data_IF_633095948692
#
_entry.id   IF_633095948692
#
_cell.length_a   1.000
_cell.length_b   1.000
_cell.length_c   1.000
_cell.angle_alpha   90.00
_cell.angle_beta   90.00
_cell.angle_gamma   90.00
#
_symmetry.space_group_name_H-M   'P 1'
#
loop_
_entity.id
_entity.type
_entity.pdbx_description
1 polymer ?
#
# COMPACT_ATOMS: atom_id res chain seq x y z
N UNK A 1 -16.24 -7.87 -11.37
CA UNK A 1 -15.33 -8.46 -10.34
C UNK A 1 -15.74 -8.06 -9.27
N UNK A 2 -15.46 -9.26 -7.89
CA UNK A 2 -15.99 -8.54 -6.56
C UNK A 2 -15.07 -7.47 -6.36
N UNK A 3 -14.82 -6.82 -5.10
CA UNK A 3 -14.17 -5.93 -4.76
C UNK A 3 -13.12 -6.06 -4.17
N UNK A 4 -11.83 -5.97 -4.16
CA UNK A 4 -10.84 -7.14 -3.73
C UNK A 4 -10.69 -6.98 -2.49
N UNK A 5 -9.65 -7.85 -1.37
CA UNK A 5 -10.00 -8.22 -0.24
C UNK A 5 -8.82 -6.86 0.28
N UNK A 6 -9.39 -6.08 1.36
CA UNK A 6 -8.31 -5.23 1.86
C UNK A 6 -7.34 -5.76 2.68
N UNK A 7 -6.05 -5.41 2.78
CA UNK A 7 -5.63 -5.59 3.75
C UNK A 7 -4.92 -4.39 4.68
N UNK A 8 -5.33 -3.84 6.15
CA UNK A 8 -5.14 -2.71 6.42
C UNK A 8 -3.88 -3.39 7.36
N UNK A 9 -2.65 -2.42 7.46
CA UNK A 9 -1.90 -2.41 8.16
C UNK A 9 -2.32 -1.39 9.07
N UNK A 10 -2.13 -2.47 10.51
CA UNK A 10 -2.19 -1.48 12.15
C UNK A 10 -1.30 -1.67 13.07
N UNK A 11 -0.73 -1.03 13.99
CA UNK A 11 0.63 -1.19 14.48
C UNK A 11 -0.86 -1.55 15.74
N UNK A 12 -0.65 -2.79 16.99
CA UNK A 12 -1.63 -2.98 18.05
C UNK A 12 -1.83 -1.93 18.95
N UNK A 13 -1.21 -0.90 19.01
CA UNK A 13 -1.17 0.13 19.85
C UNK A 13 -2.06 1.19 19.21
N UNK A 14 -2.54 1.39 17.72
CA UNK A 14 -3.55 2.34 17.29
C UNK A 14 -4.91 1.60 16.98
N UNK A 15 -5.39 0.90 18.13
CA UNK A 15 -7.08 0.81 17.84
C UNK A 15 -7.85 1.47 17.45
N UNK A 16 -7.58 3.17 18.01
CA UNK A 16 -8.85 3.73 17.65
C UNK A 16 -8.52 4.15 16.61
N UNK A 17 -7.49 3.99 15.32
CA UNK A 17 -6.90 4.25 13.89
C UNK A 17 -7.71 2.86 13.05
N UNK A 18 -7.61 1.36 13.68
CA UNK A 18 -7.93 0.50 13.55
C UNK A 18 -9.70 0.43 13.60
N UNK A 19 -10.19 0.99 14.66
CA UNK A 19 -11.54 1.16 14.50
C UNK A 19 -12.47 2.16 13.47
N UNK A 20 -11.33 3.31 13.28
CA UNK A 20 -12.39 4.15 12.57
C UNK A 20 -12.26 3.73 10.99
N UNK A 21 -10.92 3.12 10.68
CA UNK A 21 -10.79 2.76 9.28
C UNK A 21 -11.91 1.44 9.13
N UNK A 22 -12.31 0.93 10.10
CA UNK A 22 -12.78 -0.49 9.62
C UNK A 22 -14.30 0.04 9.69
N UNK A 23 -14.52 0.87 10.49
CA UNK A 23 -15.98 1.64 10.45
C UNK A 23 -16.09 1.91 9.13
N UNK A 24 -15.07 2.57 8.20
CA UNK A 24 -15.14 3.37 6.78
C UNK A 24 -15.21 2.30 6.09
N UNK A 25 -14.53 1.16 5.80
CA UNK A 25 -14.32 -0.01 5.13
C UNK A 25 -15.73 -0.81 4.99
N UNK A 26 -16.67 -1.02 6.64
CA UNK A 26 -17.85 -1.78 6.40
C UNK A 26 -19.12 -0.69 5.65
N UNK A 27 -18.95 1.18 5.98
CA UNK A 27 -20.08 1.92 5.33
C UNK A 27 -20.02 1.28 3.73
N UNK A 28 -18.84 1.10 3.17
CA UNK A 28 -18.35 0.89 1.70
C UNK A 28 -18.21 -0.39 1.71
N UNK A 29 -19.08 -1.46 2.12
CA UNK A 29 -19.54 -2.43 1.47
C UNK A 29 -17.93 -3.43 1.24
N UNK A 30 -16.68 -3.03 1.94
CA UNK A 30 -15.50 -3.46 1.64
C UNK A 30 -15.08 -4.58 2.69
N UNK A 31 -14.71 -5.97 2.20
CA UNK A 31 -14.32 -6.96 3.33
C UNK A 31 -12.55 -6.30 3.37
N UNK A 32 -12.51 -6.61 4.66
CA UNK A 32 -11.02 -6.47 5.14
C UNK A 32 -9.88 -7.35 6.30
N UNK A 33 -9.04 -7.27 6.31
CA UNK A 33 -8.56 -7.97 7.23
C UNK A 33 -7.32 -7.32 7.83
N UNK A 34 -6.84 -7.53 8.74
CA UNK A 34 -5.77 -6.63 9.59
C UNK A 34 -4.72 -7.20 9.98
N UNK A 35 -3.52 -6.82 9.11
CA UNK A 35 -2.43 -7.08 9.57
C UNK A 35 -1.15 -6.20 10.39
N UNK A 36 -0.98 -7.16 11.69
CA UNK A 36 -0.63 -6.85 12.41
C UNK A 36 1.09 -6.09 12.50
N UNK A 37 1.21 -4.40 12.36
CA UNK A 37 2.20 -4.13 11.87
C UNK A 37 3.45 -4.09 12.29
N UNK A 38 4.90 -3.87 12.21
CA UNK A 38 5.82 -3.80 12.32
C UNK A 38 5.77 -2.35 13.28
N UNK A 39 5.94 -2.73 14.70
CA UNK A 39 6.70 -1.43 15.36
C UNK A 39 8.28 -1.06 14.90
N UNK A 40 8.15 -0.44 14.32
CA UNK A 40 10.28 -0.05 13.96
C UNK A 40 11.25 0.00 15.22
N UNK A 41 10.25 0.92 16.39
CA UNK A 41 11.04 0.93 17.65
C UNK A 41 11.76 -0.22 18.36
N UNK A 42 10.70 -1.58 18.05
CA UNK A 42 10.97 -2.45 18.76
C UNK A 42 12.02 -3.80 18.41
N UNK A 43 12.25 -3.55 17.00
CA UNK A 43 13.46 -4.03 16.19
C UNK A 43 14.35 -3.83 16.60
N UNK A 44 15.15 -5.65 16.58
CA UNK A 44 16.68 -5.26 16.96
C UNK A 44 17.43 -5.64 16.17
N UNK A 45 18.82 -5.89 16.13
CA UNK A 45 19.87 -5.73 15.08
C UNK A 45 19.68 -6.82 13.99
N UNK A 46 19.09 -8.28 14.76
CA UNK A 46 18.69 -8.69 13.78
C UNK A 46 17.84 -8.97 12.77
N UNK A 47 16.39 -8.49 13.47
CA UNK A 47 15.67 -7.88 12.62
C UNK A 47 15.52 -6.61 11.55
N UNK A 48 16.53 -6.04 11.72
CA UNK A 48 17.07 -4.84 11.07
C UNK A 48 17.84 -5.48 10.04
N UNK A 49 18.63 -6.37 10.38
CA UNK A 49 19.77 -7.05 8.62
C UNK A 49 19.15 -7.77 8.08
N UNK A 50 17.81 -8.01 8.46
CA UNK A 50 17.03 -9.24 7.93
C UNK A 50 16.76 -8.28 6.58
N UNK A 51 15.65 -7.44 6.63
CA UNK A 51 15.37 -6.72 5.59
C UNK A 51 15.81 -4.93 5.30
N UNK A 52 16.84 -5.00 6.04
CA UNK A 52 17.88 -3.23 5.29
C UNK A 52 19.41 -3.87 5.67
N UNK A 53 19.95 -3.61 4.70
CA UNK A 53 21.25 -3.22 3.82
C UNK A 53 21.62 -1.80 3.98
N UNK A 54 22.80 -1.54 5.08
CA UNK A 54 23.23 0.02 5.44
C UNK A 54 24.78 -0.04 3.75
N UNK A 55 25.05 -0.88 3.48
CA UNK A 55 25.62 -1.01 2.44
C UNK A 55 25.05 -0.93 0.52
N UNK A 56 24.17 -1.04 0.87
CA UNK A 56 23.05 -1.24 -0.50
C UNK A 56 22.46 0.44 -0.86
N UNK A 57 21.98 0.54 0.49
CA UNK A 57 21.55 2.01 0.60
C UNK A 57 22.12 3.09 0.81
N UNK A 58 23.37 3.39 0.69
CA UNK A 58 24.45 4.06 0.64
C UNK A 58 24.14 4.12 -0.92
N UNK A 59 24.53 3.28 -1.86
CA UNK A 59 24.57 3.32 -3.33
C UNK A 59 23.63 3.88 -3.66
N UNK A 60 22.53 3.81 -3.18
CA UNK A 60 20.98 3.94 -4.07
C UNK A 60 20.48 5.16 -3.08
N UNK A 61 20.19 5.57 -2.17
CA UNK A 61 19.61 6.09 -1.32
C UNK A 61 20.53 7.83 -0.52
N UNK A 62 20.27 8.92 -0.14
CA UNK A 62 20.37 9.47 0.21
C UNK A 62 21.34 9.49 1.72
N UNK A 63 20.49 8.94 2.46
CA UNK A 63 20.69 8.88 4.15
C UNK A 63 19.93 7.49 4.46
N UNK A 64 20.87 7.22 5.62
CA UNK A 64 19.95 5.31 6.01
C UNK A 64 18.60 5.50 6.63
N UNK A 65 17.61 4.66 6.36
CA UNK A 65 16.58 4.53 6.65
C UNK A 65 16.43 4.48 8.36
N UNK A 66 15.37 4.96 9.17
CA UNK A 66 14.85 5.09 10.33
C UNK A 66 14.40 3.24 10.42
N UNK A 67 14.58 3.22 11.81
CA UNK A 67 14.06 1.96 12.37
C UNK A 67 12.64 1.56 11.78
N UNK A 68 11.71 3.40 12.39
CA UNK A 68 10.21 2.85 11.82
C UNK A 68 10.22 3.19 10.46
N UNK A 69 11.16 3.87 8.85
CA UNK A 69 10.81 3.21 7.71
C UNK A 69 11.17 1.73 7.39
N UNK A 70 11.71 0.77 8.35
CA UNK A 70 12.23 0.00 7.80
C UNK A 70 11.34 -1.36 8.46
N UNK A 71 10.43 -0.83 9.50
CA UNK A 71 9.14 -1.50 9.89
C UNK A 71 7.98 -0.99 9.95
N UNK A 72 7.53 0.18 8.59
CA UNK A 72 6.95 0.34 7.53
C UNK A 72 6.74 -0.37 6.50
N UNK A 73 7.79 -1.05 5.78
CA UNK A 73 8.63 -1.59 4.55
C UNK A 73 8.19 -3.65 5.13
N UNK A 74 8.77 -3.38 6.22
CA UNK A 74 7.98 -5.22 7.38
C UNK A 74 6.84 -5.34 7.42
N UNK A 75 6.20 -4.21 7.67
CA UNK A 75 4.97 -4.51 7.45
C UNK A 75 4.07 -4.67 6.24
N UNK A 76 4.81 -3.50 5.22
CA UNK A 76 3.77 -3.85 3.81
C UNK A 76 4.50 -5.69 3.14
N UNK A 77 5.47 -5.59 3.57
CA UNK A 77 5.92 -7.26 3.15
C UNK A 77 5.21 -8.35 3.53
N UNK A 78 5.03 -8.07 5.26
CA UNK A 78 3.74 -9.02 5.47
C UNK A 78 2.37 -9.04 5.00
N UNK A 79 2.34 -8.15 4.42
CA UNK A 79 0.85 -8.39 3.78
C UNK A 79 0.51 -8.23 2.39
N UNK A 80 1.78 -8.49 1.35
CA UNK A 80 2.24 -9.23 0.33
C UNK A 80 2.32 -10.84 0.56
N UNK A 81 3.02 -10.74 1.32
CA UNK A 81 3.13 -12.16 1.49
C UNK A 81 1.69 -13.19 1.97
N UNK A 82 1.16 -12.18 2.60
CA UNK A 82 -0.05 -12.37 3.02
C UNK A 82 -1.08 -12.90 1.58
N UNK A 83 -0.93 -11.89 0.69
CA UNK A 83 -1.47 -12.48 -0.84
C UNK A 83 -0.98 -13.71 -1.50
N UNK A 84 -0.02 -14.11 -1.15
CA UNK A 84 0.47 -15.00 -1.71
C UNK A 84 -0.02 -16.14 -1.21
N UNK A 85 0.28 -16.29 0.20
CA UNK A 85 -0.39 -17.18 0.94
C UNK A 85 -1.66 -17.81 0.72
N UNK A 86 -2.46 -16.50 0.37
CA UNK A 86 -4.07 -16.83 0.15
C UNK A 86 -4.11 -16.93 -0.89
N UNK A 87 -3.14 -17.30 -2.31
CA UNK A 87 -3.49 -17.04 -3.77
C UNK A 87 -4.13 -16.36 -3.97
N UNK A 88 -4.27 -15.59 -3.82
CA UNK A 88 -5.45 -14.03 -4.40
C UNK A 88 -5.04 -13.13 -5.54
N UNK A 89 -5.93 -13.10 -6.43
CA UNK A 89 -5.28 -12.81 -8.01
C UNK A 89 -4.53 -10.70 -7.28
N UNK A 90 -5.41 -10.58 -6.56
CA UNK A 90 -4.95 -9.37 -6.22
C UNK A 90 -5.64 -8.88 -4.80
N UNK A 91 -4.95 -7.72 -4.12
CA UNK A 91 -5.71 -7.03 -3.43
C UNK A 91 -5.17 -5.72 -2.93
N UNK A 92 -5.87 -4.76 -2.21
CA UNK A 92 -5.55 -3.65 -1.99
C UNK A 92 -5.11 -3.27 -0.05
N UNK A 93 -3.56 -3.09 -0.49
CA UNK A 93 -3.09 -2.58 0.79
C UNK A 93 -2.76 -1.40 1.45
N UNK A 94 -3.41 -1.00 2.55
CA UNK A 94 -3.60 0.02 2.95
C UNK A 94 -3.38 0.41 4.62
N UNK A 95 -2.54 1.64 4.76
CA UNK A 95 -2.04 2.19 6.10
C UNK A 95 -3.24 2.56 6.72
N UNK A 96 -3.45 2.90 8.30
CA UNK A 96 -4.86 2.58 8.83
C UNK A 96 -5.04 4.39 9.37
N UNK A 97 -4.31 5.09 8.75
CA UNK A 97 -4.04 6.61 9.26
C UNK A 97 -4.63 7.29 7.88
N UNK A 98 -5.25 6.52 6.78
CA UNK A 98 -5.87 7.11 5.40
C UNK A 98 -7.26 7.14 5.59
N UNK A 99 -7.37 8.45 4.36
CA UNK A 99 -9.29 8.62 4.21
C UNK A 99 -9.36 7.72 2.96
N UNK A 100 -10.19 7.02 3.33
CA UNK A 100 -10.85 6.45 2.03
C UNK A 100 -12.82 6.81 1.50
N UNK A 101 -12.08 7.79 0.40
CA UNK A 101 -13.25 7.84 -0.39
C UNK A 101 -14.52 7.40 -1.05
N UNK A 102 -15.39 7.22 -1.01
CA UNK A 102 -16.94 6.66 -2.18
C UNK A 102 -15.73 6.72 -3.73
N UNK A 103 -15.17 7.17 -3.57
CA UNK A 103 -14.77 7.09 -5.14
C UNK A 103 -13.95 5.70 -5.45
N UNK A 104 -13.55 5.37 -4.54
CA UNK A 104 -12.68 3.78 -4.67
C UNK A 104 -13.46 2.68 -5.25
N UNK A 105 -14.99 3.06 -4.81
CA UNK A 105 -15.61 2.17 -5.86
C UNK A 105 -15.74 1.64 -7.37
N UNK A 106 -15.57 3.40 -7.79
CA UNK A 106 -15.65 3.86 -9.35
C UNK A 106 -14.59 3.10 -9.64
N UNK A 107 -13.40 3.17 -8.89
CA UNK A 107 -12.05 2.51 -9.28
C UNK A 107 -11.93 1.08 -9.77
N UNK A 108 -13.04 0.50 -8.71
CA UNK A 108 -12.73 -1.21 -8.85
C UNK A 108 -13.63 -1.60 -10.22
N UNK A 109 -14.70 -1.11 -10.84
CA UNK A 109 -15.75 -1.02 -11.38
C UNK A 109 -14.52 -0.59 -13.00
N UNK A 110 -13.71 0.18 -13.20
CA UNK A 110 -13.06 0.66 -13.82
C UNK A 110 -11.95 -0.56 -13.75
N UNK A 111 -11.02 -0.97 -13.10
CA UNK A 111 -9.94 -2.22 -12.82
C UNK A 111 -10.48 -3.19 -13.86
N UNK A 112 -11.93 -3.82 -13.57
CA UNK A 112 -12.16 -4.76 -14.28
C UNK A 112 -12.20 -4.52 -15.73
N UNK A 113 -11.97 -3.29 -15.62
CA UNK A 113 -11.60 -2.84 -17.89
C UNK A 113 -10.11 -3.03 -18.08
N UNK A 114 -9.33 -2.82 -17.02
CA UNK A 114 -7.88 -3.05 -17.57
C UNK A 114 -7.39 -4.53 -17.98
N UNK A 115 -7.41 -4.27 -19.09
CA UNK A 115 -6.96 -5.82 -19.70
C UNK A 115 -5.21 -6.00 -19.53
N UNK A 116 -4.27 -4.30 -19.28
CA UNK A 116 -2.56 -4.89 -18.77
C UNK A 116 -2.90 -5.34 -17.57
N UNK A 117 -1.21 -6.18 -17.69
CA UNK A 117 -1.22 -6.99 -16.34
C UNK A 117 -0.28 -5.54 -15.79
N UNK A 118 -0.64 -5.59 -14.29
CA UNK A 118 0.04 -4.53 -13.37
C UNK A 118 0.58 -5.29 -12.28
N UNK A 119 1.56 -4.98 -11.31
CA UNK A 119 2.28 -5.75 -10.44
C UNK A 119 1.85 -4.27 -9.38
N UNK A 120 1.69 -3.28 -9.47
CA UNK A 120 1.41 -2.31 -8.07
C UNK A 120 0.48 -1.35 -9.37
N UNK A 121 -0.44 -0.84 -8.56
CA UNK A 121 -1.47 0.44 -8.63
C UNK A 121 -1.19 0.91 -7.35
N UNK A 122 -0.60 2.64 -7.17
CA UNK A 122 -0.53 3.41 -6.21
C UNK A 122 -1.49 4.99 -6.18
N UNK A 123 -2.27 4.87 -5.33
CA UNK A 123 -3.59 5.42 -4.92
C UNK A 123 -3.21 7.26 -4.73
N UNK A 124 -1.37 7.42 -3.96
CA UNK A 124 -0.98 8.72 -3.43
C UNK A 124 0.22 8.76 -3.98
N UNK A 125 0.75 9.77 -4.12
CA UNK A 125 1.95 10.21 -4.84
C UNK A 125 2.38 11.63 -3.81
N UNK A 126 3.54 11.21 -2.82
CA UNK A 126 3.96 12.43 -2.54
C UNK A 126 4.96 13.34 -3.60
N UNK A 127 4.46 14.45 -3.24
CA UNK A 127 5.46 15.65 -3.81
C UNK A 127 6.57 15.38 -4.97
N UNK A 128 7.55 14.08 -4.99
CA UNK A 128 8.31 14.00 -5.97
C UNK A 128 7.54 13.99 -7.27
N UNK A 129 7.55 14.31 -8.26
CA UNK A 129 6.67 14.69 -9.17
C UNK A 129 7.57 13.32 -10.53
N UNK A 130 7.03 11.95 -10.49
CA UNK A 130 7.48 11.12 -11.51
C UNK A 130 7.05 11.90 -12.88
N UNK A 131 8.12 11.63 -13.73
CA UNK A 131 7.23 12.15 -15.24
C UNK A 131 6.34 11.14 -15.77
N UNK A 132 4.95 11.65 -16.30
CA UNK A 132 4.02 11.00 -16.55
C UNK A 132 4.57 10.45 -18.10
N UNK A 133 4.28 8.92 -18.46
CA UNK A 133 4.91 8.39 -19.73
C UNK A 133 3.69 8.40 -20.20
N UNK A 134 2.45 7.79 -19.47
CA UNK A 134 1.09 7.65 -20.24
C UNK A 134 0.20 7.66 -19.28
N UNK A 135 -1.29 7.93 -19.91
CA UNK A 135 -2.21 8.33 -19.13
C UNK A 135 -3.42 8.35 -19.76
N UNK A 136 -4.43 7.02 -18.93
CA UNK A 136 -5.53 6.86 -19.06
C UNK A 136 -6.62 7.40 -18.33
N UNK A 137 -7.71 8.18 -18.75
CA UNK A 137 -8.55 8.58 -18.05
C UNK A 137 -9.64 7.62 -17.71
N UNK A 138 -10.13 7.24 -16.32
CA UNK A 138 -10.51 6.00 -15.53
C UNK A 138 -12.01 7.10 -15.12
N UNK A 139 -12.46 8.33 -15.79
CA UNK A 139 -14.08 8.69 -15.09
C UNK A 139 -13.78 9.71 -14.31
N UNK A 140 -14.35 10.06 -13.71
CA UNK A 140 -15.08 11.67 -12.55
C UNK A 140 -13.86 12.31 -12.13
N UNK A 141 -13.18 12.97 -13.17
CA UNK A 141 -11.79 13.22 -12.83
C UNK A 141 -10.50 12.87 -12.60
N UNK A 142 -10.37 11.77 -12.66
CA UNK A 142 -9.59 10.72 -12.19
C UNK A 142 -9.12 10.32 -13.58
N UNK A 143 -7.64 10.02 -13.87
CA UNK A 143 -6.54 8.90 -14.72
C UNK A 143 -5.66 7.77 -14.06
N UNK A 144 -5.78 7.04 -14.41
CA UNK A 144 -4.16 5.77 -14.35
C UNK A 144 -3.40 6.47 -15.30
N UNK A 145 -1.99 6.59 -14.57
CA UNK A 145 -0.69 7.14 -14.75
C UNK A 145 0.31 6.22 -14.80
N UNK A 146 1.43 6.19 -15.91
CA UNK A 146 2.20 5.59 -15.91
C UNK A 146 3.26 6.41 -15.53
N UNK A 147 4.45 6.08 -14.96
CA UNK A 147 5.75 6.70 -14.51
C UNK A 147 6.77 6.57 -14.80
N UNK A 148 8.10 7.45 -15.19
CA UNK A 148 9.54 6.74 -15.04
C UNK A 148 9.84 6.29 -14.50
N UNK A 149 9.34 6.72 -13.31
CA UNK A 149 10.10 6.05 -12.13
C UNK A 149 8.82 5.79 -11.07
N UNK A 150 9.06 4.90 -9.95
CA UNK A 150 7.81 4.79 -8.89
C UNK A 150 7.85 5.65 -7.84
N UNK A 151 6.37 6.48 -8.00
CA UNK A 151 6.16 7.08 -6.85
C UNK A 151 6.66 6.71 -5.47
N UNK A 152 7.10 7.47 -4.60
CA UNK A 152 7.16 7.60 -3.99
C UNK A 152 5.83 7.37 -2.52
N UNK A 153 6.00 6.56 -1.40
CA UNK A 153 4.61 6.71 -1.08
C UNK A 153 4.03 5.03 -1.13
N UNK A 154 3.60 4.66 0.33
CA UNK A 154 2.97 2.86 0.48
C UNK A 154 1.44 2.99 1.40
N UNK A 155 1.40 4.47 1.10
CA UNK A 155 -0.02 4.58 1.94
C UNK A 155 -1.08 3.40 1.90
N UNK A 156 -1.10 3.65 0.43
CA UNK A 156 -2.47 3.10 -0.48
C UNK A 156 -2.02 2.28 -1.33
N UNK A 157 -2.22 0.81 -1.36
CA UNK A 157 -1.62 0.45 -3.26
C UNK A 157 -2.55 -0.71 -3.38
N UNK A 158 -2.72 -1.30 -4.36
CA UNK A 158 -3.36 -2.64 -5.72
C UNK A 158 -2.43 -3.05 -6.10
N UNK A 159 -2.01 -4.53 -5.10
CA UNK A 159 -1.18 -5.40 -5.63
C UNK A 159 -1.56 -6.52 -6.27
N UNK A 160 -0.79 -7.16 -7.26
CA UNK A 160 -0.97 -7.89 -8.23
C UNK A 160 -0.18 -9.22 -8.17
#
# INVERSE_FOLDING_TARGET
MSMPLVFVINLDKSTDRMAKIAKRLDELGMSFERIPGVYGATLNDVDLNSAYSSQLNKSIYRRPLTKGEIGCYMSHQKAWQAIVDKSLPCALVVEDDILIDSNLKLFNEKLARFTESFDIVKFHCKKANPKIVDKVPIGNGYDLCRFDKVPIGNIAQLIS
#
